data_IF_016172743548
#
_entry.id   IF_016172743548
#
_cell.length_a   1.000
_cell.length_b   1.000
_cell.length_c   1.000
_cell.angle_alpha   90.00
_cell.angle_beta   90.00
_cell.angle_gamma   90.00
#
_symmetry.space_group_name_H-M   'P 1'
#
loop_
_entity.id
_entity.type
_entity.pdbx_description
1 polymer ?
#
# COMPACT_ATOMS: atom_id res chain seq x y z
N UNK A 1 -9.29 -1.29 -11.45
CA UNK A 1 -10.17 -1.48 -10.41
C UNK A 1 -9.44 -1.53 -8.89
N UNK A 2 -9.47 -0.76 -8.02
CA UNK A 2 -8.84 -1.04 -6.34
C UNK A 2 -9.34 -1.75 -5.79
N UNK A 3 -9.43 -2.94 -5.13
CA UNK A 3 -10.06 -3.49 -3.92
C UNK A 3 -8.92 -3.17 -2.62
N UNK A 4 -9.37 -2.20 -1.68
CA UNK A 4 -8.80 -1.59 -0.62
C UNK A 4 -9.25 -1.55 0.61
N UNK A 5 -8.30 -1.55 1.62
CA UNK A 5 -9.16 -1.49 3.24
C UNK A 5 -9.29 -2.94 3.63
N UNK A 6 -8.75 -3.93 2.92
CA UNK A 6 -9.53 -5.35 2.94
C UNK A 6 -8.77 -6.08 4.53
N UNK A 7 -9.10 -6.83 5.15
CA UNK A 7 -8.61 -7.87 6.46
C UNK A 7 -8.70 -9.05 5.97
N UNK A 8 -9.83 -9.21 5.55
CA UNK A 8 -9.92 -10.98 5.18
C UNK A 8 -9.74 -11.05 4.03
N UNK A 9 -9.40 -12.74 3.97
CA UNK A 9 -9.07 -13.30 2.34
C UNK A 9 -10.08 -13.51 1.71
N UNK A 10 -11.07 -14.39 2.12
CA UNK A 10 -12.01 -14.37 1.13
C UNK A 10 -12.90 -13.69 0.51
N UNK A 11 -13.07 -12.11 1.14
CA UNK A 11 -13.57 -10.97 1.01
C UNK A 11 -12.99 -10.47 -0.16
N UNK A 12 -11.57 -10.38 -0.14
CA UNK A 12 -10.51 -10.05 -1.61
C UNK A 12 -11.19 -11.12 -2.94
N UNK A 13 -11.20 -12.56 -2.24
CA UNK A 13 -11.08 -13.40 -3.14
C UNK A 13 -12.82 -13.19 -3.78
N UNK A 14 -13.78 -12.77 -3.56
CA UNK A 14 -15.13 -12.41 -3.50
C UNK A 14 -15.10 -11.62 -4.48
N UNK A 15 -14.39 -10.65 -4.10
CA UNK A 15 -14.28 -8.73 -4.94
C UNK A 15 -13.39 -9.22 -6.42
N UNK A 16 -12.57 -9.81 -6.25
CA UNK A 16 -11.75 -10.03 -7.34
C UNK A 16 -12.96 -10.95 -8.64
N UNK A 17 -13.35 -12.19 -8.04
CA UNK A 17 -13.85 -13.33 -8.63
C UNK A 17 -15.24 -12.12 -9.54
N UNK A 18 -15.88 -11.45 -8.77
CA UNK A 18 -17.50 -10.22 -9.18
C UNK A 18 -17.07 -9.67 -10.11
N UNK A 19 -15.84 -8.98 -10.48
CA UNK A 19 -14.71 -8.23 -10.98
C UNK A 19 -14.31 -8.90 -12.65
N UNK A 20 -13.84 -10.20 -12.53
CA UNK A 20 -13.57 -10.89 -13.62
C UNK A 20 -14.70 -11.24 -14.31
N UNK A 21 -15.80 -11.58 -13.65
CA UNK A 21 -17.04 -12.40 -13.85
C UNK A 21 -17.27 -10.93 -15.06
N UNK A 22 -17.39 -9.71 -14.99
CA UNK A 22 -18.17 -8.94 -15.20
C UNK A 22 -16.93 -8.03 -16.41
N UNK A 23 -15.77 -8.16 -16.19
CA UNK A 23 -14.28 -7.57 -17.05
C UNK A 23 -13.67 -8.34 -17.17
N UNK A 24 -13.36 -9.29 -17.74
CA UNK A 24 -11.95 -10.58 -17.66
C UNK A 24 -10.40 -9.96 -17.57
N UNK A 25 -10.26 -8.57 -18.30
CA UNK A 25 -8.54 -8.22 -18.70
C UNK A 25 -8.50 -6.94 -17.93
N UNK A 26 -9.24 -6.57 -17.01
CA UNK A 26 -9.31 -5.23 -16.35
C UNK A 26 -8.57 -5.33 -15.25
N UNK A 27 -6.91 -4.42 -15.61
CA UNK A 27 -6.36 -4.39 -13.88
C UNK A 27 -6.83 -4.60 -12.94
N UNK A 28 -6.37 -5.11 -11.86
CA UNK A 28 -7.25 -5.36 -10.69
C UNK A 28 -6.00 -4.88 -9.36
N UNK A 29 -6.11 -4.58 -8.74
CA UNK A 29 -5.06 -4.20 -7.43
C UNK A 29 -5.41 -4.95 -6.26
N UNK A 30 -5.14 -5.47 -5.31
CA UNK A 30 -5.69 -5.40 -3.80
C UNK A 30 -4.82 -5.09 -3.18
N UNK A 31 -5.57 -4.42 -2.00
CA UNK A 31 -4.81 -3.74 -0.54
C UNK A 31 -5.80 -4.27 0.39
N UNK A 32 -4.50 -4.79 1.39
CA UNK A 32 -4.31 -5.31 2.90
C UNK A 32 -4.40 -4.58 3.49
N UNK A 33 -4.96 -3.83 4.69
CA UNK A 33 -5.07 -3.54 6.45
C UNK A 33 -3.98 -4.27 6.73
N UNK A 34 -2.95 -4.11 7.73
CA UNK A 34 -2.24 -4.28 8.64
C UNK A 34 -2.29 -3.64 9.90
N UNK A 35 -2.31 -4.35 11.16
CA UNK A 35 -1.58 -3.72 12.38
C UNK A 35 -0.27 -4.08 12.87
N UNK A 36 0.55 -3.44 13.77
CA UNK A 36 1.51 -3.72 14.06
C UNK A 36 0.93 -4.64 15.68
N UNK A 37 1.88 -5.82 15.80
CA UNK A 37 1.76 -6.49 16.91
C UNK A 37 2.80 -5.95 17.84
N UNK A 38 2.56 -6.26 19.34
CA UNK A 38 3.60 -5.91 20.06
C UNK A 38 4.68 -6.69 20.13
N UNK A 39 5.06 -8.10 18.89
CA UNK A 39 6.19 -8.45 18.90
C UNK A 39 7.33 -7.77 17.59
N UNK A 40 6.65 -6.52 17.34
CA UNK A 40 6.67 -6.32 15.82
C UNK A 40 6.44 -6.27 13.85
N UNK A 41 6.19 -7.86 14.57
CA UNK A 41 5.52 -8.43 13.25
C UNK A 41 3.81 -7.32 12.67
N UNK A 42 3.30 -7.81 11.80
CA UNK A 42 2.11 -7.27 10.86
C UNK A 42 0.85 -8.45 10.89
N UNK A 43 -0.13 -8.47 11.21
CA UNK A 43 -1.56 -9.05 10.50
C UNK A 43 -2.45 -8.04 10.66
N UNK A 44 -3.16 -8.72 9.87
CA UNK A 44 -4.63 -8.36 9.11
C UNK A 44 -5.34 -8.42 10.80
N UNK A 45 -6.40 -7.68 11.08
CA UNK A 45 -7.70 -7.42 12.21
C UNK A 45 -8.19 -9.46 12.07
N UNK A 46 -8.34 -9.91 10.99
CA UNK A 46 -8.96 -11.12 11.32
C UNK A 46 -7.25 -12.24 11.34
N UNK A 47 -6.04 -12.20 11.39
CA UNK A 47 -5.35 -12.57 12.12
C UNK A 47 -4.03 -13.01 10.67
N UNK A 48 -4.55 -12.55 9.69
CA UNK A 48 -3.78 -12.89 8.41
C UNK A 48 -2.51 -12.17 8.58
N UNK A 49 -1.39 -13.03 8.03
CA UNK A 49 0.09 -12.29 8.14
C UNK A 49 0.37 -12.13 6.65
N UNK A 50 1.80 -11.22 6.64
CA UNK A 50 1.94 -10.62 5.13
C UNK A 50 2.12 -12.04 4.47
N UNK A 51 2.94 -12.77 4.70
CA UNK A 51 3.38 -13.79 3.87
C UNK A 51 2.16 -14.78 3.23
N UNK A 52 0.94 -14.98 3.93
CA UNK A 52 0.06 -15.25 3.88
C UNK A 52 -1.08 -14.49 3.10
N UNK A 53 -0.85 -13.08 3.11
CA UNK A 53 -1.67 -12.18 2.18
C UNK A 53 -1.13 -12.47 0.92
N UNK A 54 0.11 -12.24 0.92
CA UNK A 54 0.58 -11.97 -0.41
C UNK A 54 0.42 -13.58 -1.65
N UNK A 55 0.71 -14.33 -0.63
CA UNK A 55 0.65 -16.14 -1.83
C UNK A 55 -0.64 -16.01 -2.28
N UNK A 56 -1.78 -14.91 -1.29
CA UNK A 56 -3.15 -15.68 -1.74
C UNK A 56 -3.61 -14.70 -2.61
N UNK A 57 -2.60 -13.18 -2.55
CA UNK A 57 -3.35 -12.73 -3.68
C UNK A 57 -2.21 -12.75 -5.65
N UNK A 58 -1.26 -13.53 -5.07
CA UNK A 58 -0.72 -13.56 -6.21
C UNK A 58 -1.54 -15.13 -6.72
N UNK A 59 -1.90 -16.18 -5.91
CA UNK A 59 -2.92 -16.94 -6.68
C UNK A 59 -3.68 -16.23 -7.30
N UNK A 60 -4.53 -15.23 -6.62
CA UNK A 60 -5.93 -14.75 -7.02
C UNK A 60 -5.41 -13.72 -8.66
N UNK A 61 -4.35 -13.67 -9.20
CA UNK A 61 -3.69 -13.05 -10.58
C UNK A 61 -3.81 -11.75 -10.32
N UNK A 62 -3.74 -11.11 -8.94
CA UNK A 62 -3.51 -9.91 -8.95
C UNK A 62 -2.81 -9.25 -10.02
N UNK A 63 -3.04 -7.96 -10.32
CA UNK A 63 -2.10 -7.38 -10.97
C UNK A 63 -1.04 -6.12 -10.46
N UNK A 64 -1.74 -5.80 -9.34
CA UNK A 64 -0.98 -5.20 -8.23
C UNK A 64 -0.93 -5.29 -6.88
N UNK A 65 -0.56 -5.30 -5.97
CA UNK A 65 -0.41 -6.37 -4.70
C UNK A 65 -0.55 -4.45 -3.83
N UNK A 66 -0.71 -4.53 -3.13
CA UNK A 66 -0.80 -3.42 -2.01
C UNK A 66 -1.11 -3.39 -0.39
N UNK A 67 -0.40 -2.95 0.50
CA UNK A 67 -1.15 -2.29 1.71
C UNK A 67 -1.57 -0.95 2.13
N UNK A 68 -2.25 -0.49 2.65
CA UNK A 68 -3.04 0.48 3.21
C UNK A 68 -3.54 0.82 4.22
N UNK A 69 -4.07 1.77 4.65
CA UNK A 69 -4.85 2.41 6.12
C UNK A 69 -3.85 1.65 7.66
N UNK A 70 -4.47 0.53 8.26
CA UNK A 70 -3.61 0.08 9.68
C UNK A 70 -3.83 1.49 10.57
N UNK A 71 -4.13 0.82 11.77
CA UNK A 71 -4.19 1.02 12.87
C UNK A 71 -2.88 1.08 14.20
N UNK A 72 -2.54 2.34 14.13
CA UNK A 72 -1.52 2.71 15.13
C UNK A 72 0.18 2.68 13.82
N UNK A 73 -0.01 2.66 12.49
CA UNK A 73 0.91 2.34 11.80
C UNK A 73 1.47 3.99 11.79
N UNK A 74 2.82 4.10 11.41
CA UNK A 74 3.66 5.29 10.97
C UNK A 74 4.40 5.41 9.51
N UNK A 75 4.12 5.81 8.88
CA UNK A 75 4.77 5.47 7.21
C UNK A 75 6.32 4.65 7.11
N UNK A 76 7.09 4.46 8.44
CA UNK A 76 8.14 4.26 8.86
C UNK A 76 8.15 2.35 8.48
N UNK A 77 6.58 2.12 8.76
CA UNK A 77 6.07 0.95 9.46
C UNK A 77 6.30 0.00 8.24
N UNK A 78 5.84 0.82 7.16
CA UNK A 78 5.33 0.41 6.10
C UNK A 78 6.79 0.04 4.86
N UNK A 79 7.99 0.52 5.15
CA UNK A 79 9.20 -0.01 4.93
C UNK A 79 9.58 -1.41 5.17
N UNK A 80 9.32 -1.74 6.22
CA UNK A 80 9.06 -3.58 6.62
C UNK A 80 7.94 -4.08 5.72
N UNK A 81 7.04 -3.50 5.65
CA UNK A 81 5.73 -4.36 4.94
C UNK A 81 6.05 -4.53 3.29
N UNK A 82 6.72 -3.32 2.99
CA UNK A 82 6.95 -3.44 1.64
C UNK A 82 7.97 -4.30 1.40
N UNK A 83 9.17 -4.32 2.44
CA UNK A 83 10.41 -5.59 2.08
C UNK A 83 9.91 -7.37 1.93
N UNK A 84 8.74 -7.30 3.08
CA UNK A 84 7.67 -8.88 3.14
C UNK A 84 7.01 -8.73 1.82
N UNK A 85 6.19 -8.17 1.36
CA UNK A 85 5.89 -8.50 0.34
C UNK A 85 7.04 -8.60 -1.22
N UNK A 86 8.22 -8.08 -1.35
CA UNK A 86 9.14 -8.07 -2.26
C UNK A 86 9.81 -9.61 -1.87
N UNK A 87 10.08 -9.63 -0.94
CA UNK A 87 10.47 -11.04 -0.44
C UNK A 87 9.71 -12.49 -1.34
N UNK A 88 8.51 -12.05 -1.42
CA UNK A 88 7.45 -12.78 -1.93
C UNK A 88 6.95 -12.75 -3.26
N UNK A 89 6.93 -11.66 -4.27
CA UNK A 89 6.56 -11.04 -4.98
C UNK A 89 7.12 -9.94 -6.11
N UNK A 90 7.53 -10.29 -7.80
CA UNK A 90 7.84 -9.47 -8.35
C UNK A 90 7.13 -8.24 -8.78
N UNK A 91 5.68 -8.78 -8.04
CA UNK A 91 4.57 -7.86 -8.57
C UNK A 91 5.03 -6.44 -8.39
N UNK A 92 4.27 -5.21 -8.96
CA UNK A 92 3.78 -4.18 -8.18
C UNK A 92 3.38 -3.88 -7.34
N UNK A 93 4.38 -3.03 -6.50
CA UNK A 93 3.72 -2.95 -4.73
C UNK A 93 3.12 -1.49 -4.84
N UNK A 94 1.88 -1.21 -4.31
CA UNK A 94 1.31 -0.14 -3.79
C UNK A 94 1.00 0.31 -2.69
N UNK A 95 1.48 1.41 -2.55
CA UNK A 95 1.42 1.62 -0.58
C UNK A 95 1.09 2.74 -0.24
N UNK A 96 -0.45 3.22 0.90
CA UNK A 96 -1.43 4.37 1.01
C UNK A 96 -1.10 4.51 2.41
N UNK A 97 -0.44 4.82 3.07
CA UNK A 97 -0.07 5.09 4.49
C UNK A 97 -1.01 5.56 4.65
N UNK A 98 -1.58 6.02 6.29
CA UNK A 98 -2.29 7.03 7.36
C UNK A 98 -1.31 8.15 7.15
N UNK A 99 -1.59 9.43 7.41
CA UNK A 99 -0.75 10.58 8.22
C UNK A 99 -0.75 10.04 9.58
N UNK A 100 0.06 9.23 9.90
CA UNK A 100 0.39 8.84 11.28
C UNK A 100 -0.93 8.33 11.48
N UNK A 101 -1.00 8.43 13.01
CA UNK A 101 -2.05 8.07 13.84
C UNK A 101 -3.14 8.84 14.00
N UNK A 102 -4.33 8.10 14.22
CA UNK A 102 -5.45 9.73 14.45
C UNK A 102 -5.34 9.78 16.32
N UNK A 103 -5.68 10.98 16.28
CA UNK A 103 -5.70 11.65 17.61
C UNK A 103 -7.23 12.64 18.22
N UNK A 104 -7.83 12.51 19.02
CA UNK A 104 -9.15 13.65 19.25
C UNK A 104 -8.34 14.92 20.14
N UNK A 105 -8.19 15.89 18.97
CA UNK A 105 -8.20 17.56 19.60
C UNK A 105 -9.39 18.66 19.43
N UNK A 106 -9.89 18.87 20.65
CA UNK A 106 -10.70 19.34 20.81
C UNK A 106 -12.05 19.34 20.14
N UNK A 107 -12.08 18.18 19.77
CA UNK A 107 -13.67 17.70 19.17
C UNK A 107 -12.95 16.74 17.39
N UNK A 108 -11.56 17.65 17.48
CA UNK A 108 -11.42 17.17 15.75
C UNK A 108 -10.52 15.62 15.86
N UNK A 109 -10.52 15.36 15.22
CA UNK A 109 -9.65 14.18 14.72
C UNK A 109 -8.72 14.82 13.94
N UNK A 110 -7.23 14.94 14.21
CA UNK A 110 -6.07 15.47 13.65
C UNK A 110 -5.24 14.07 13.95
N UNK A 111 -4.48 14.38 12.50
CA UNK A 111 -2.98 13.08 12.44
C UNK A 111 -1.68 13.50 13.28
N UNK A 112 -0.77 12.81 13.46
CA UNK A 112 0.13 13.33 14.11
C UNK A 112 1.45 13.50 13.13
N UNK A 113 1.31 12.76 12.06
CA UNK A 113 2.36 12.92 10.84
C UNK A 113 1.96 14.22 9.33
N UNK A 114 3.11 15.19 9.28
CA UNK A 114 2.39 16.26 8.59
C UNK A 114 2.95 16.04 7.20
N UNK A 115 2.29 16.37 5.80
CA UNK A 115 2.97 16.11 4.36
C UNK A 115 4.35 15.94 4.27
N UNK A 116 5.29 17.07 5.46
CA UNK A 116 6.97 17.17 4.91
C UNK A 116 7.52 15.58 5.51
N UNK A 117 6.67 15.44 6.98
CA UNK A 117 7.28 14.23 7.37
C UNK A 117 7.40 12.88 6.82
N UNK A 118 6.19 12.10 5.92
CA UNK A 118 5.36 11.41 5.03
C UNK A 118 7.14 11.70 4.22
N UNK A 119 6.45 13.15 3.35
CA UNK A 119 7.43 13.01 2.19
C UNK A 119 8.97 12.18 2.38
N UNK A 120 9.34 12.71 4.01
CA UNK A 120 11.02 12.87 3.89
C UNK A 120 11.06 11.44 3.83
N UNK A 121 9.92 10.19 4.38
CA UNK A 121 10.20 8.68 4.51
C UNK A 121 10.34 7.75 3.28
N UNK A 122 9.40 8.86 2.35
CA UNK A 122 9.35 8.44 0.64
C UNK A 122 10.52 7.59 0.02
N UNK A 123 11.79 8.07 0.17
CA UNK A 123 12.88 7.72 -0.08
C UNK A 123 13.52 6.26 0.32
N UNK A 124 13.05 5.82 1.45
CA UNK A 124 12.96 4.75 1.90
C UNK A 124 11.94 3.68 1.40
N UNK A 125 11.03 3.93 1.24
CA UNK A 125 9.68 3.36 0.54
C UNK A 125 10.21 2.70 -0.69
N UNK A 126 10.53 4.01 -1.79
CA UNK A 126 11.33 3.53 -2.92
C UNK A 126 12.46 2.68 -2.93
N UNK A 127 13.06 3.03 -2.12
CA UNK A 127 14.15 1.93 -1.98
C UNK A 127 13.73 0.35 -1.49
N UNK A 128 12.72 0.43 -0.71
CA UNK A 128 12.21 -0.90 -0.44
C UNK A 128 11.49 -1.75 -1.15
N UNK A 129 10.94 -1.00 -2.57
CA UNK A 129 10.61 -1.75 -3.59
C UNK A 129 9.07 -1.54 -4.29
N UNK A 130 8.33 0.02 -3.26
CA UNK A 130 7.30 0.72 -3.50
C UNK A 130 7.23 0.80 -4.84
N UNK A 131 6.78 0.60 -5.80
CA UNK A 131 6.43 0.58 -7.02
C UNK A 131 5.03 2.40 -7.66
N UNK A 132 4.29 2.17 -6.50
CA UNK A 132 3.21 3.33 -6.40
C UNK A 132 2.60 3.69 -5.13
N UNK A 133 2.85 4.95 -4.87
CA UNK A 133 2.54 5.55 -3.61
C UNK A 133 1.39 6.47 -3.57
N UNK A 134 0.69 6.29 -2.74
CA UNK A 134 -0.27 7.29 -2.17
C UNK A 134 -0.75 7.55 -0.64
N UNK A 135 -1.67 7.89 -0.45
CA UNK A 135 -2.17 7.99 0.82
C UNK A 135 -3.59 7.65 1.48
N UNK A 136 -3.63 7.23 2.53
CA UNK A 136 -5.08 6.70 3.10
C UNK A 136 -5.63 8.12 4.14
N UNK A 137 -5.99 7.38 5.17
CA UNK A 137 -6.83 8.34 6.29
C UNK A 137 -5.46 10.04 6.68
N UNK A 138 -6.18 10.59 6.56
CA UNK A 138 -5.39 12.06 7.58
C UNK A 138 -4.88 13.14 6.19
N UNK A 139 -4.43 11.95 4.94
CA UNK A 139 -3.69 12.36 4.01
C UNK A 139 -4.70 13.54 3.23
N UNK A 140 -3.69 14.33 1.90
CA UNK A 140 -4.88 15.72 1.32
C UNK A 140 -3.86 16.06 0.32
N UNK A 141 -4.10 16.77 -0.47
CA UNK A 141 -3.33 17.27 -1.79
C UNK A 141 -2.00 17.45 -1.34
N UNK A 142 -1.89 18.49 -0.31
CA UNK A 142 -0.63 18.90 0.15
C UNK A 142 0.33 17.46 -0.07
N UNK A 143 0.55 16.00 0.96
CA UNK A 143 0.87 15.12 1.07
C UNK A 143 1.40 14.86 -0.38
N UNK A 144 0.25 14.13 -1.14
CA UNK A 144 0.47 14.10 -2.87
C UNK A 144 1.42 15.12 -3.30
N UNK A 145 1.15 16.09 -3.41
CA UNK A 145 2.44 17.06 -3.78
C UNK A 145 3.63 16.97 -3.62
N UNK A 146 3.72 16.45 -2.19
CA UNK A 146 5.28 16.10 -1.85
C UNK A 146 6.21 15.02 -1.91
N UNK A 147 5.32 13.90 -2.30
CA UNK A 147 5.30 12.81 -2.56
C UNK A 147 5.65 12.81 -4.35
N UNK A 148 4.88 13.27 -4.63
CA UNK A 148 4.89 13.44 -5.87
C UNK A 148 6.61 13.88 -6.39
N UNK A 149 7.04 15.08 -5.89
CA UNK A 149 8.18 15.51 -5.90
C UNK A 149 9.10 14.98 -5.35
N UNK A 150 9.27 13.83 -4.47
CA UNK A 150 9.94 12.66 -4.50
C UNK A 150 10.63 11.48 -5.43
N UNK A 151 9.19 11.05 -5.80
CA UNK A 151 9.05 10.71 -6.98
C UNK A 151 9.74 10.67 -8.13
N UNK A 152 9.40 12.14 -8.61
CA UNK A 152 10.14 12.71 -9.59
C UNK A 152 11.73 12.87 -9.45
N UNK A 153 12.36 12.82 -8.23
CA UNK A 153 13.76 13.22 -7.62
C UNK A 153 14.12 11.98 -8.03
N UNK A 154 13.36 10.74 -7.65
CA UNK A 154 13.98 9.19 -7.49
C UNK A 154 13.75 8.49 -8.81
N UNK A 155 13.26 9.40 -9.70
CA UNK A 155 13.02 8.48 -10.84
C UNK A 155 13.73 8.92 -11.82
N UNK A 156 15.76 8.49 -11.68
CA UNK A 156 16.41 8.85 -12.42
C UNK A 156 16.30 8.47 -14.43
N UNK A 157 17.31 9.00 -14.91
CA UNK A 157 17.07 8.42 -16.29
C UNK A 157 17.75 7.09 -16.45
N UNK A 158 16.73 6.36 -16.43
CA UNK A 158 17.32 4.54 -17.06
C UNK A 158 17.19 3.79 -16.28
N UNK A 159 16.33 4.40 -14.90
CA UNK A 159 16.12 3.61 -13.56
C UNK A 159 14.94 2.34 -14.41
N UNK A 160 15.15 0.92 -14.24
CA UNK A 160 14.29 0.35 -14.66
C UNK A 160 12.99 -0.07 -14.21
N UNK A 161 11.60 0.95 -14.82
CA UNK A 161 10.45 0.46 -13.84
C UNK A 161 10.00 -0.95 -13.65
N UNK A 162 9.39 -1.38 -11.97
CA UNK A 162 8.84 -2.56 -12.09
C UNK A 162 7.39 -2.36 -12.43
N UNK A 163 6.88 -1.69 -13.42
CA UNK A 163 5.37 -1.69 -13.72
C UNK A 163 5.84 -2.45 -15.27
N UNK A 164 4.96 -3.21 -14.66
CA UNK A 164 4.62 -4.19 -16.90
C UNK A 164 4.85 -3.19 -17.82
N UNK A 165 5.24 -3.13 -19.09
CA UNK A 165 5.49 -2.40 -20.30
C UNK A 165 4.46 -2.15 -20.70
N UNK A 166 3.26 -2.84 -20.47
CA UNK A 166 1.91 -2.39 -21.16
C UNK A 166 0.80 -2.18 -20.29
N UNK A 167 0.75 -1.91 -19.61
CA UNK A 167 -0.92 -0.56 -19.50
C UNK A 167 -1.15 -0.04 -20.73
N UNK A 168 -1.46 -0.12 -21.72
CA UNK A 168 -2.75 0.17 -22.33
C UNK A 168 -3.88 0.65 -21.95
N UNK A 169 -4.16 1.80 -21.40
CA UNK A 169 -5.45 1.65 -21.37
C UNK A 169 -6.55 2.57 -22.53
#
# INVERSE_FOLDING_TARGET
IIVETMTALDEVATVVQAVRRCRRHVPVIGSLTFDRLVDGGFRTMTGVDVEQAVDFMVQLDLDVLGCNCGTGLHIGDYVNLVEQYCRRTDRPIMVQPNAGRPRLDRGHIVYDETAEMMAASLPALIAAGASIVGGCCGTGPEHIRLFRRQVDAAAKPGAKSRLAPDFNI
#
